data_IF_617655509412
#
_entry.id   IF_617655509412
#
_cell.length_a   1.000
_cell.length_b   1.000
_cell.length_c   1.000
_cell.angle_alpha   90.00
_cell.angle_beta   90.00
_cell.angle_gamma   90.00
#
_symmetry.space_group_name_H-M   'P 1'
#
loop_
_entity.id
_entity.type
_entity.pdbx_description
1 polymer ?
#
# COMPACT_ATOMS: atom_id res chain seq x y z
N UNK A 1 8.27 -1.41 -10.30
CA UNK A 1 7.55 -2.08 -10.28
C UNK A 1 6.65 -1.77 -8.76
N UNK A 2 4.97 -1.60 -8.98
CA UNK A 2 3.92 -1.00 -7.72
C UNK A 2 3.85 -2.32 -7.11
N UNK A 3 4.12 -2.31 -5.99
CA UNK A 3 3.58 -3.70 -4.83
C UNK A 3 2.68 -2.63 -3.63
N UNK A 4 1.53 -3.01 -3.97
CA UNK A 4 0.50 -3.06 -3.00
C UNK A 4 0.51 -4.07 -2.07
N UNK A 5 0.45 -4.35 -0.76
CA UNK A 5 1.21 -5.09 0.27
C UNK A 5 1.71 -6.71 -0.30
N UNK A 6 3.07 -6.15 -0.78
CA UNK A 6 3.71 -7.16 -1.34
C UNK A 6 3.29 -7.85 -2.74
N UNK A 7 2.29 -7.39 -3.05
CA UNK A 7 2.04 -8.06 -4.39
C UNK A 7 2.15 -6.90 -5.87
N UNK A 8 2.94 -7.21 -6.73
CA UNK A 8 2.85 -6.69 -8.16
C UNK A 8 1.39 -6.22 -8.57
N UNK A 9 1.13 -5.10 -8.65
CA UNK A 9 -0.09 -4.31 -9.38
C UNK A 9 0.55 -4.40 -10.83
N UNK A 10 1.56 -4.11 -11.59
CA UNK A 10 1.99 -3.07 -12.24
C UNK A 10 2.80 -4.54 -13.18
N UNK A 11 2.16 -5.67 -12.61
CA UNK A 11 2.98 -6.91 -14.22
C UNK A 11 4.64 -7.18 -13.54
N UNK A 12 5.17 -6.61 -12.68
CA UNK A 12 6.52 -6.24 -12.12
C UNK A 12 7.34 -5.43 -13.53
N UNK A 13 6.36 -4.54 -13.77
CA UNK A 13 6.95 -3.20 -14.59
C UNK A 13 6.77 -1.87 -14.15
N UNK A 14 7.83 -0.74 -14.39
CA UNK A 14 7.45 0.65 -13.83
C UNK A 14 6.09 0.68 -13.88
N UNK A 15 5.76 1.78 -12.89
CA UNK A 15 4.59 2.31 -12.51
C UNK A 15 4.80 3.83 -12.30
N UNK A 16 3.84 4.21 -12.80
CA UNK A 16 3.92 6.10 -12.61
C UNK A 16 2.83 6.17 -11.54
N UNK A 17 3.39 7.15 -10.09
CA UNK A 17 2.59 7.34 -9.30
C UNK A 17 2.73 8.85 -8.83
N UNK A 18 1.75 8.94 -8.64
CA UNK A 18 1.72 10.57 -7.85
C UNK A 18 0.14 10.72 -7.28
N UNK A 19 0.36 12.09 -6.12
CA UNK A 19 -0.58 12.04 -4.62
C UNK A 19 -0.69 13.98 -4.84
N UNK A 20 -1.72 14.17 -4.03
CA UNK A 20 -1.83 15.35 -3.33
C UNK A 20 -2.51 15.20 -1.81
N UNK A 21 -1.97 15.99 -0.97
CA UNK A 21 -2.32 16.15 0.49
C UNK A 21 -2.70 17.43 1.08
N UNK A 22 -3.61 17.19 1.29
CA UNK A 22 -3.90 18.38 2.55
C UNK A 22 -3.96 18.17 3.97
N UNK A 23 -3.13 19.24 4.81
CA UNK A 23 -2.98 18.72 6.05
C UNK A 23 -3.60 20.22 6.79
N UNK A 24 -4.13 19.97 8.25
CA UNK A 24 -4.73 21.08 8.76
C UNK A 24 -4.32 21.12 9.83
N UNK A 25 -3.77 22.35 10.98
CA UNK A 25 -3.45 22.26 11.71
C UNK A 25 -4.07 21.52 12.99
N UNK A 26 -5.42 21.64 12.96
CA UNK A 26 -6.26 20.92 13.84
C UNK A 26 -5.95 19.49 14.00
N UNK A 27 -4.77 18.70 12.99
CA UNK A 27 -4.67 17.32 12.73
C UNK A 27 -5.70 16.59 11.67
N UNK A 28 -6.86 17.15 11.33
CA UNK A 28 -7.81 16.76 9.94
C UNK A 28 -6.80 17.11 8.55
N UNK A 29 -6.76 15.87 7.84
CA UNK A 29 -6.14 15.65 6.89
C UNK A 29 -7.27 14.81 5.29
N UNK A 30 -7.06 15.40 4.06
CA UNK A 30 -7.50 14.54 3.36
C UNK A 30 -6.61 14.23 1.94
N UNK A 31 -6.60 13.69 1.76
CA UNK A 31 -5.49 13.20 0.08
C UNK A 31 -5.98 12.32 -0.59
N UNK A 32 -5.19 12.44 -2.04
CA UNK A 32 -5.78 11.48 -3.08
C UNK A 32 -4.26 10.98 -3.59
N UNK A 33 -3.94 9.94 -3.71
CA UNK A 33 -3.05 8.94 -5.02
C UNK A 33 -3.65 8.06 -5.87
N UNK A 34 -2.80 7.74 -7.13
CA UNK A 34 -2.89 7.23 -8.16
C UNK A 34 -1.86 6.08 -8.27
N UNK A 35 -1.99 5.58 -8.88
CA UNK A 35 -0.96 4.75 -9.77
C UNK A 35 -1.47 3.88 -11.22
N UNK A 36 -0.44 4.02 -11.86
CA UNK A 36 -0.77 2.92 -12.89
C UNK A 36 -0.99 1.53 -12.35
N UNK A 37 -2.04 0.71 -13.14
CA UNK A 37 -1.93 -0.94 -12.62
C UNK A 37 -1.48 -1.69 -14.07
N UNK A 38 -1.40 -2.81 -14.08
CA UNK A 38 -1.90 -3.68 -14.97
C UNK A 38 -3.17 -4.01 -15.16
N UNK A 39 -3.87 -4.01 -16.36
CA UNK A 39 -5.46 -3.77 -16.64
C UNK A 39 -5.34 -5.32 -17.01
N UNK A 40 -4.39 -6.59 -16.97
CA UNK A 40 -5.02 -8.02 -17.38
C UNK A 40 -4.62 -8.49 -16.21
N UNK A 41 -4.48 -8.15 -14.91
CA UNK A 41 -4.07 -8.58 -13.60
C UNK A 41 -5.41 -8.22 -12.90
N UNK A 42 -5.51 -6.74 -13.26
CA UNK A 42 -6.76 -6.14 -12.38
C UNK A 42 -7.78 -5.75 -13.46
N UNK A 43 -8.40 -7.13 -14.13
CA UNK A 43 -9.39 -7.50 -15.24
C UNK A 43 -10.21 -6.41 -15.34
N UNK A 44 -10.76 -5.59 -16.39
CA UNK A 44 -11.20 -4.98 -16.53
C UNK A 44 -11.58 -3.07 -16.01
N UNK A 45 -10.23 -3.14 -15.57
CA UNK A 45 -9.78 -1.86 -14.85
C UNK A 45 -9.27 -0.60 -16.25
N UNK A 46 -9.35 0.35 -16.08
CA UNK A 46 -9.47 1.63 -17.31
C UNK A 46 -7.02 1.28 -16.93
N UNK A 47 -6.41 0.24 -16.32
CA UNK A 47 -4.49 0.04 -16.18
C UNK A 47 -4.99 1.70 -14.77
N UNK A 48 -5.45 1.76 -14.11
CA UNK A 48 -5.42 2.99 -13.11
C UNK A 48 -6.11 2.67 -11.58
N UNK A 49 -5.29 3.18 -10.78
CA UNK A 49 -6.13 3.45 -9.32
C UNK A 49 -5.95 4.19 -8.74
N UNK A 50 -7.31 4.28 -7.95
CA UNK A 50 -6.90 6.23 -7.66
C UNK A 50 -7.83 5.34 -6.01
N UNK A 51 -6.88 6.35 -4.93
CA UNK A 51 -7.29 6.16 -3.33
C UNK A 51 -7.20 7.85 -3.18
N UNK A 52 -8.70 7.86 -2.48
CA UNK A 52 -9.01 9.20 -1.92
C UNK A 52 -9.48 8.20 -0.51
N UNK A 53 -8.65 9.42 0.13
CA UNK A 53 -8.29 9.32 1.82
C UNK A 53 -8.48 10.55 2.64
N UNK A 54 -9.14 10.78 3.91
CA UNK A 54 -8.80 11.13 5.29
C UNK A 54 -9.10 10.99 6.60
N UNK A 55 -9.11 11.97 7.20
CA UNK A 55 -8.49 11.26 8.64
C UNK A 55 -8.12 12.58 9.86
N UNK A 56 -7.83 12.11 10.87
CA UNK A 56 -7.43 12.96 12.04
C UNK A 56 -6.59 12.28 12.50
N UNK A 57 -5.12 12.99 12.76
CA UNK A 57 -4.49 12.72 13.60
C UNK A 57 -3.72 13.62 14.63
N UNK A 58 -4.00 12.75 16.09
CA UNK A 58 -3.66 13.65 17.46
C UNK A 58 -2.91 12.68 18.27
N UNK A 59 -2.23 13.50 18.93
CA UNK A 59 -1.46 13.28 20.38
C UNK A 59 -2.24 12.27 21.25
N UNK A 60 -1.30 10.62 21.17
CA UNK A 60 -1.62 9.82 22.35
C UNK A 60 -1.07 10.26 23.37
N UNK A 61 0.12 11.14 24.07
CA UNK A 61 1.26 10.62 25.03
C UNK A 61 2.10 10.44 24.38
N UNK A 62 3.39 10.84 25.87
CA UNK A 62 4.55 10.28 25.26
C UNK A 62 6.10 10.26 24.04
N UNK A 63 5.14 11.13 23.06
CA UNK A 63 5.63 11.14 21.37
C UNK A 63 4.94 10.29 20.89
N UNK A 64 4.02 10.01 21.10
CA UNK A 64 2.91 9.15 20.12
C UNK A 64 1.98 9.58 19.50
N UNK A 65 1.72 9.46 18.22
CA UNK A 65 0.65 10.44 17.45
C UNK A 65 -0.25 8.93 17.20
N UNK A 66 -1.67 9.28 17.51
CA UNK A 66 -2.66 8.63 16.77
C UNK A 66 -3.03 8.63 15.77
N UNK A 67 -4.06 7.96 14.66
CA UNK A 67 -4.48 8.50 13.17
C UNK A 67 -5.03 7.39 12.66
N UNK A 68 -6.61 7.90 12.48
CA UNK A 68 -7.56 7.27 12.32
C UNK A 68 -8.55 8.08 11.44
N UNK A 69 -9.13 7.07 9.88
CA UNK A 69 -9.74 7.44 8.83
C UNK A 69 -9.96 6.52 8.14
N UNK A 70 -10.64 7.15 6.82
CA UNK A 70 -11.13 6.16 6.20
C UNK A 70 -10.46 6.77 4.86
N UNK A 71 -10.10 5.35 3.92
CA UNK A 71 -9.45 5.03 2.58
C UNK A 71 -10.39 4.34 1.63
N UNK A 72 -10.61 5.07 0.52
CA UNK A 72 -11.44 4.17 -0.82
C UNK A 72 -10.64 4.08 -1.58
N UNK A 73 -10.30 2.71 -2.34
CA UNK A 73 -10.07 2.47 -3.29
C UNK A 73 -10.72 2.42 -4.80
N UNK A 74 -10.61 3.25 -5.41
CA UNK A 74 -11.27 3.23 -6.63
C UNK A 74 -10.64 2.47 -8.03
N UNK A 75 -10.86 1.85 -8.63
CA UNK A 75 -10.45 1.10 -10.33
C UNK A 75 -11.75 1.35 -11.06
N UNK A 76 -10.97 2.82 -11.95
CA UNK A 76 -11.38 3.41 -13.33
C UNK A 76 -11.97 1.81 -14.33
N UNK A 77 -13.42 1.92 -14.40
CA UNK A 77 -13.63 0.59 -15.52
C UNK A 77 -14.08 -0.34 -15.16
N UNK A 78 -13.86 -1.14 -13.45
CA UNK A 78 -14.53 -2.27 -12.85
C UNK A 78 -14.54 -1.76 -11.10
N UNK A 79 -15.37 -1.83 -11.02
CA UNK A 79 -16.21 -1.74 -9.31
C UNK A 79 -16.15 -2.85 -8.55
N UNK A 80 -15.63 -3.87 -9.27
CA UNK A 80 -15.45 -5.42 -8.52
C UNK A 80 -14.60 -4.85 -7.28
N UNK A 81 -13.05 -4.23 -7.84
CA UNK A 81 -11.69 -3.95 -7.12
C UNK A 81 -12.21 -2.88 -6.53
N UNK A 82 -13.66 -2.31 -5.96
CA UNK A 82 -13.45 -1.05 -5.40
C UNK A 82 -13.31 -1.38 -3.26
N UNK A 83 -12.95 -0.79 -3.06
CA UNK A 83 -12.81 -1.01 -1.60
C UNK A 83 -12.79 0.04 -0.63
N UNK A 84 -13.80 0.24 0.39
CA UNK A 84 -13.29 0.77 1.74
C UNK A 84 -12.99 0.10 2.81
N UNK A 85 -11.93 1.26 2.94
CA UNK A 85 -11.01 0.56 4.96
C UNK A 85 -11.67 1.68 5.44
N UNK A 86 -11.63 1.40 7.23
CA UNK A 86 -11.63 2.32 7.97
C UNK A 86 -10.00 1.70 8.59
N UNK A 87 -9.44 2.94 8.83
CA UNK A 87 -8.19 2.56 9.56
C UNK A 87 -7.75 3.36 11.06
N UNK A 88 -7.06 2.74 11.50
CA UNK A 88 -6.34 3.08 12.75
C UNK A 88 -5.19 2.60 13.33
N UNK A 89 -4.21 3.52 13.59
CA UNK A 89 -2.81 3.41 13.52
C UNK A 89 -2.59 4.54 14.89
N UNK A 90 -0.79 4.31 14.90
CA UNK A 90 -0.07 4.53 15.85
C UNK A 90 1.22 5.12 15.24
N UNK A 91 2.01 6.16 15.89
CA UNK A 91 3.46 6.48 15.39
C UNK A 91 4.24 6.85 16.19
N UNK A 92 5.63 6.38 16.45
CA UNK A 92 6.35 6.80 17.38
C UNK A 92 7.90 6.89 16.76
N UNK A 93 8.32 8.10 16.82
CA UNK A 93 9.40 8.10 16.36
C UNK A 93 9.82 7.52 14.55
N UNK A 94 10.67 6.27 14.74
CA UNK A 94 11.04 5.66 13.68
C UNK A 94 9.97 4.83 12.92
N UNK A 95 9.08 4.24 14.02
CA UNK A 95 7.59 3.14 13.85
C UNK A 95 7.00 3.64 14.11
N UNK A 96 5.78 2.84 13.42
CA UNK A 96 4.27 2.77 13.02
C UNK A 96 3.76 1.46 12.75
N UNK A 97 2.61 1.22 13.53
CA UNK A 97 1.64 0.34 13.42
C UNK A 97 0.32 0.95 13.06
N UNK A 98 -0.22 0.17 11.83
CA UNK A 98 -1.73 0.65 11.30
C UNK A 98 -2.75 -1.21 10.98
N UNK A 99 -3.77 -0.89 11.26
CA UNK A 99 -4.75 -1.71 10.98
C UNK A 99 -5.40 -1.03 9.80
N UNK A 100 -6.28 -1.54 9.10
CA UNK A 100 -7.22 -1.15 8.32
C UNK A 100 -8.54 -2.51 8.17
N UNK A 101 -9.30 -1.83 8.54
CA UNK A 101 -10.86 -2.89 8.27
C UNK A 101 -11.81 -2.77 6.92
N UNK A 102 -12.04 -3.24 6.28
CA UNK A 102 -13.19 -3.45 4.91
C UNK A 102 -14.22 -3.36 5.55
N UNK A 103 -15.16 -2.27 5.43
CA UNK A 103 -16.42 -2.17 6.11
C UNK A 103 -17.62 -2.50 4.55
N UNK A 104 -17.10 -2.55 3.31
CA UNK A 104 -17.60 -2.67 2.36
C UNK A 104 -17.89 -4.70 2.10
N UNK A 105 -19.14 -5.12 1.59
CA UNK A 105 -19.40 -6.36 1.02
C UNK A 105 -18.23 -7.00 0.28
N UNK A 106 -17.53 -6.22 -0.22
CA UNK A 106 -16.59 -6.88 -1.28
C UNK A 106 -15.11 -6.26 -1.08
N UNK A 107 -14.12 -6.96 -0.82
CA UNK A 107 -12.36 -6.61 -0.36
C UNK A 107 -11.65 -7.11 -2.13
N UNK A 108 -11.15 -5.87 -2.38
CA UNK A 108 -10.42 -6.14 -3.43
C UNK A 108 -10.85 -7.42 -4.36
N UNK A 109 -11.91 -7.36 -4.81
CA UNK A 109 -12.46 -8.68 -5.71
C UNK A 109 -13.01 -9.98 -4.76
N UNK A 110 -12.90 -9.86 -3.46
CA UNK A 110 -13.61 -11.05 -3.18
C UNK A 110 -15.06 -11.00 -2.53
N UNK A 111 -15.89 -11.17 -2.59
CA UNK A 111 -17.10 -11.27 -2.62
C UNK A 111 -17.17 -11.56 -0.48
N UNK A 112 -18.45 -11.42 -0.24
CA UNK A 112 -19.08 -11.56 1.08
C UNK A 112 -17.87 -11.63 2.26
N UNK A 113 -16.78 -10.21 1.65
CA UNK A 113 -15.45 -10.45 2.80
C UNK A 113 -15.53 -8.87 3.76
N UNK A 114 -16.75 -8.70 3.92
CA UNK A 114 -16.58 -7.54 5.12
C UNK A 114 -16.00 -7.94 6.63
N UNK A 115 -15.73 -7.03 6.65
CA UNK A 115 -14.69 -7.52 7.97
C UNK A 115 -12.73 -8.03 7.76
N UNK A 116 -12.88 -8.23 6.28
CA UNK A 116 -11.49 -8.10 5.90
C UNK A 116 -10.33 -7.29 7.09
N UNK A 117 -9.34 -7.71 6.84
CA UNK A 117 -8.34 -6.49 7.28
C UNK A 117 -7.07 -6.92 7.46
N UNK A 118 -6.13 -6.08 7.62
CA UNK A 118 -5.01 -5.65 7.68
C UNK A 118 -4.02 -4.89 8.52
N UNK A 119 -3.38 -5.84 9.18
CA UNK A 119 -2.82 -5.65 10.28
C UNK A 119 -1.04 -5.19 9.36
N UNK A 120 -0.45 -3.75 9.68
CA UNK A 120 1.30 -3.68 8.93
C UNK A 120 1.80 -2.84 10.34
N UNK A 121 2.75 -3.13 10.33
CA UNK A 121 4.10 -2.65 11.01
C UNK A 121 5.24 -1.94 10.04
N UNK A 122 5.61 -0.38 10.29
CA UNK A 122 6.65 0.09 9.28
C UNK A 122 7.52 1.12 10.44
N UNK A 123 8.87 0.28 9.62
CA UNK A 123 10.29 1.57 10.59
C UNK A 123 10.78 2.01 9.18
N UNK A 124 11.06 3.30 9.75
CA UNK A 124 12.30 4.12 8.62
C UNK A 124 13.01 4.69 9.75
N UNK A 125 14.32 4.08 9.81
CA UNK A 125 15.31 4.24 10.78
C UNK A 125 16.46 4.99 10.21
N UNK A 126 16.73 6.60 10.62
CA UNK A 126 17.65 6.89 10.23
C UNK A 126 19.44 6.50 10.32
N UNK A 127 19.76 6.22 9.51
CA UNK A 127 21.36 6.06 9.47
C UNK A 127 22.63 6.98 9.49
N UNK A 128 22.07 7.69 8.64
CA UNK A 128 23.00 8.80 8.68
C UNK A 128 21.80 10.18 7.50
N UNK A 129 22.94 11.38 7.22
CA UNK A 129 22.20 11.92 6.97
C UNK A 129 21.38 12.05 5.31
N UNK A 130 20.26 11.71 4.94
CA UNK A 130 19.74 11.35 3.94
C UNK A 130 19.90 10.06 3.54
N UNK A 131 20.12 9.55 4.50
CA UNK A 131 20.33 7.54 4.09
C UNK A 131 18.98 6.97 5.12
N UNK A 132 18.26 5.97 5.10
CA UNK A 132 17.50 5.71 6.02
C UNK A 132 17.61 3.89 5.50
N UNK A 133 16.99 3.19 6.50
CA UNK A 133 16.81 1.87 6.40
C UNK A 133 15.22 1.92 6.56
N UNK A 134 14.59 1.21 5.72
CA UNK A 134 13.04 0.96 5.97
C UNK A 134 12.99 -0.40 5.72
N UNK A 135 12.16 -0.80 6.51
CA UNK A 135 11.82 -1.59 7.27
C UNK A 135 10.04 -2.28 6.92
N UNK A 136 8.87 -2.84 6.83
CA UNK A 136 7.68 -3.21 6.77
C UNK A 136 7.23 -4.91 6.84
N UNK A 137 5.99 -5.02 7.54
CA UNK A 137 5.72 -6.11 7.71
C UNK A 137 4.50 -6.06 7.51
N UNK A 138 3.53 -7.03 7.07
CA UNK A 138 1.68 -6.62 7.40
C UNK A 138 0.86 -7.91 6.85
N UNK A 139 -0.06 -8.47 7.55
CA UNK A 139 -0.61 -9.47 7.35
C UNK A 139 -1.97 -9.20 6.66
N UNK A 140 -2.80 -9.69 5.69
CA UNK A 140 -4.17 -9.59 4.95
C UNK A 140 -4.47 -11.01 5.55
N UNK A 141 -5.95 -10.52 6.25
CA UNK A 141 -6.68 -11.71 6.68
C UNK A 141 -8.43 -11.17 5.70
N UNK A 142 -8.32 -12.24 4.58
CA UNK A 142 -10.23 -11.88 3.94
C UNK A 142 -10.88 -12.60 4.73
N UNK A 143 -12.47 -11.94 5.03
CA UNK A 143 -13.03 -12.96 5.80
C UNK A 143 -14.08 -13.75 4.51
N UNK A 144 -14.17 -14.58 5.50
CA UNK A 144 -15.02 -16.18 4.33
C UNK A 144 -14.07 -16.47 3.40
N UNK A 145 -12.57 -15.88 2.72
CA UNK A 145 -11.90 -16.09 1.79
C UNK A 145 -10.50 -16.74 2.29
N UNK A 146 -10.57 -17.21 4.06
CA UNK A 146 -9.26 -17.14 3.94
C UNK A 146 -7.84 -18.03 3.59
N UNK A 147 -8.29 -18.39 2.77
CA UNK A 147 -6.82 -19.40 1.35
C UNK A 147 -6.28 -17.93 0.46
N UNK A 148 -6.94 -16.94 0.75
CA UNK A 148 -6.09 -15.85 0.13
C UNK A 148 -5.64 -15.09 1.36
N UNK A 149 -5.28 -15.01 2.36
CA UNK A 149 -4.59 -14.58 3.81
C UNK A 149 -3.39 -14.81 3.06
N UNK A 150 -2.80 -13.97 3.67
CA UNK A 150 -1.08 -13.92 3.38
C UNK A 150 -0.60 -13.10 4.57
N UNK A 151 1.11 -12.99 4.15
CA UNK A 151 2.36 -12.53 4.55
C UNK A 151 3.01 -11.47 3.68
N UNK A 152 2.95 -10.21 4.08
CA UNK A 152 4.03 -9.20 3.15
C UNK A 152 5.07 -8.68 3.94
N UNK A 153 6.22 -8.47 3.43
CA UNK A 153 7.42 -7.72 3.76
C UNK A 153 8.18 -6.89 2.56
N UNK A 154 8.66 -5.97 3.07
CA UNK A 154 9.89 -5.16 2.45
C UNK A 154 10.93 -5.26 3.51
N UNK A 155 12.24 -5.17 3.06
CA UNK A 155 13.55 -4.32 3.37
C UNK A 155 14.34 -3.51 2.19
N UNK A 156 14.54 -2.83 2.76
CA UNK A 156 15.51 -2.04 1.91
C UNK A 156 16.09 -0.76 2.41
N UNK A 157 16.34 0.11 1.53
CA UNK A 157 16.76 1.48 2.06
C UNK A 157 16.42 2.39 1.19
N UNK A 158 16.20 3.49 2.29
CA UNK A 158 16.26 4.83 1.07
C UNK A 158 17.09 6.65 1.16
N UNK A 159 17.53 7.53 -0.31
CA UNK A 159 18.57 8.68 0.15
C UNK A 159 17.69 9.29 -0.56
N UNK A 160 17.97 10.37 0.37
CA UNK A 160 17.47 11.89 0.05
C UNK A 160 18.54 12.23 -0.75
N UNK A 161 18.50 13.04 -1.73
CA UNK A 161 19.45 13.96 -2.76
C UNK A 161 19.06 14.83 -4.01
N UNK A 162 19.33 16.07 -3.78
CA UNK A 162 19.12 17.08 -4.26
C UNK A 162 17.09 17.25 -4.68
N UNK A 163 16.44 17.13 -3.83
CA UNK A 163 15.45 17.19 -3.66
C UNK A 163 14.47 15.40 -4.10
N UNK A 164 14.86 15.20 -3.98
CA UNK A 164 14.79 13.70 -4.74
C UNK A 164 14.82 12.56 -3.78
N UNK A 165 14.29 11.69 -3.62
CA UNK A 165 13.72 10.46 -2.67
C UNK A 165 14.39 9.11 -3.81
N UNK A 166 15.61 8.29 -3.84
CA UNK A 166 15.41 7.45 -4.11
C UNK A 166 15.83 6.22 -3.46
N UNK A 167 15.03 4.96 -3.71
CA UNK A 167 14.66 3.73 -2.68
C UNK A 167 15.44 2.59 -3.43
N UNK A 168 15.79 1.78 -3.02
CA UNK A 168 16.00 -0.10 -3.67
C UNK A 168 15.31 -0.95 -2.02
N UNK A 169 14.77 -1.92 -1.99
CA UNK A 169 14.24 -2.91 -1.80
C UNK A 169 13.84 -3.98 -2.31
N UNK A 170 14.05 -5.24 -1.16
CA UNK A 170 13.15 -5.90 -1.48
C UNK A 170 11.79 -6.40 -1.41
N UNK A 171 10.54 -6.79 -1.91
CA UNK A 171 9.63 -6.75 -1.33
C UNK A 171 9.04 -7.89 -1.79
N UNK A 172 8.14 -8.71 -1.14
CA UNK A 172 7.38 -9.98 -1.06
C UNK A 172 6.29 -10.53 -0.74
N UNK A 173 5.67 -11.36 -0.52
CA UNK A 173 4.85 -11.65 0.11
C UNK A 173 5.25 -13.79 0.48
N UNK A 174 4.74 -14.33 1.80
CA UNK A 174 5.16 -15.98 1.92
C UNK A 174 4.05 -16.39 0.89
N UNK A 175 3.60 -15.70 -0.18
CA UNK A 175 2.62 -16.82 -1.47
C UNK A 175 2.92 -16.55 -2.47
N UNK A 176 3.05 -17.55 -3.07
CA UNK A 176 3.50 -17.31 -4.73
C UNK A 176 1.72 -17.15 -5.44
N UNK A 177 1.93 -15.89 -5.90
CA UNK A 177 0.56 -15.56 -7.08
C UNK A 177 1.02 -15.27 -8.33
N UNK A 178 1.04 -16.58 -9.03
CA UNK A 178 0.92 -17.03 -10.08
C UNK A 178 -0.52 -15.94 -10.86
N UNK A 179 -0.04 -15.39 -11.90
CA UNK A 179 -0.90 -15.01 -13.21
C UNK A 179 -0.29 -14.99 -14.41
N UNK A 180 -1.14 -15.62 -14.86
CA UNK A 180 -1.19 -15.63 -16.77
C UNK A 180 -2.06 -14.31 -17.75
N UNK A 181 -0.79 -13.66 -18.31
CA UNK A 181 -1.85 -12.49 -19.06
C UNK A 181 -2.45 -13.58 -20.46
N UNK A 182 -3.25 -12.91 -20.82
CA UNK A 182 -3.90 -13.48 -22.70
C UNK A 182 -2.57 -13.34 -23.35
N UNK A 183 -2.33 -14.56 -23.73
CA UNK A 183 -0.91 -14.61 -24.22
C UNK A 183 0.18 -15.57 -23.61
N UNK A 184 -0.16 -16.03 -22.55
CA UNK A 184 0.88 -16.85 -22.20
C UNK A 184 1.59 -16.72 -21.25
N UNK A 185 2.26 -15.13 -21.08
CA UNK A 185 3.44 -14.68 -20.36
C UNK A 185 2.93 -14.99 -18.51
N UNK A 186 3.50 -15.70 -17.91
CA UNK A 186 3.20 -15.96 -16.99
C UNK A 186 4.07 -15.25 -16.01
N UNK A 187 3.98 -14.67 -14.67
CA UNK A 187 4.79 -14.45 -13.93
C UNK A 187 4.23 -14.30 -12.45
N UNK A 188 4.74 -15.04 -11.15
CA UNK A 188 4.84 -14.75 -9.86
C UNK A 188 4.44 -13.67 -9.14
N UNK A 189 3.73 -12.73 -8.80
CA UNK A 189 3.40 -11.72 -8.80
C UNK A 189 3.68 -11.40 -6.97
N UNK A 190 3.28 -12.32 -6.11
CA UNK A 190 3.82 -12.05 -4.75
C UNK A 190 5.16 -12.55 -4.60
N UNK A 191 5.68 -13.23 -5.57
CA UNK A 191 7.25 -13.39 -5.32
C UNK A 191 8.36 -12.11 -4.91
N UNK A 192 9.16 -12.45 -3.91
CA UNK A 192 10.34 -11.66 -3.62
C UNK A 192 10.98 -11.20 -4.67
N UNK A 193 10.90 -9.69 -4.51
CA UNK A 193 11.92 -9.17 -5.92
C UNK A 193 12.44 -7.85 -5.59
N UNK A 194 13.34 -7.22 -6.23
CA UNK A 194 14.12 -5.78 -5.88
C UNK A 194 13.12 -4.99 -6.83
N UNK A 195 12.47 -3.85 -5.86
CA UNK A 195 11.90 -2.72 -6.79
C UNK A 195 12.72 -1.49 -6.21
N UNK A 196 13.37 -0.88 -7.50
CA UNK A 196 13.78 0.67 -7.56
C UNK A 196 12.71 1.60 -7.37
N UNK A 197 13.38 2.84 -7.10
CA UNK A 197 11.98 3.66 -6.97
C UNK A 197 13.09 5.27 -6.98
N UNK A 198 12.32 6.36 -7.63
CA UNK A 198 12.53 7.80 -7.44
C UNK A 198 11.33 8.70 -7.20
N UNK A 199 10.93 9.28 -6.30
CA UNK A 199 10.14 10.17 -5.83
C UNK A 199 10.54 11.49 -5.71
N UNK A 200 9.48 12.53 -6.33
CA UNK A 200 10.01 13.99 -5.89
C UNK A 200 8.98 14.18 -4.81
N UNK A 201 8.94 15.34 -3.73
CA UNK A 201 7.69 15.80 -3.46
C UNK A 201 8.00 17.36 -3.32
N UNK A 202 6.98 18.35 -3.70
CA UNK A 202 6.66 19.88 -4.32
C UNK A 202 6.53 20.68 -2.81
#
# INVERSE_FOLDING_TARGET
>A
DYRFRGISQSFKRPALQGGADFAHKSGVYIGTWASTVDKDFLADTKGLEIDLYGGYKFPLGAGWTGDVGILQYLYPGESLWNTTELYFGGSWEWFSAKYSYSIGNKTFGFLDSRGSGYLELNATYPIQEGFNLVGHLGTSRFKNNGAADYTDYKLGVTYDWAGFTFGAAVVGTDEDIPFTKPGGKTRELGKAGLVLSVGKVF
#
